data_IF_541115818822
#
_entry.id   IF_541115818822
#
_cell.length_a   1.000
_cell.length_b   1.000
_cell.length_c   1.000
_cell.angle_alpha   90.00
_cell.angle_beta   90.00
_cell.angle_gamma   90.00
#
_symmetry.space_group_name_H-M   'P 1'
#
loop_
_entity.id
_entity.type
_entity.pdbx_description
1 polymer ?
#
# COMPACT_ATOMS: atom_id res chain seq x y z
N UNK A 1 -17.19 -3.00 5.74
CA UNK A 1 -15.89 -2.82 5.66
C UNK A 1 -15.37 -2.72 4.14
N UNK A 2 -14.82 -1.54 4.03
CA UNK A 2 -13.73 -1.29 2.79
C UNK A 2 -13.44 -2.60 2.08
N UNK A 3 -13.42 -3.58 1.06
CA UNK A 3 -12.66 -4.25 0.42
C UNK A 3 -11.06 -3.73 0.69
N UNK A 4 -10.00 -4.78 1.13
CA UNK A 4 -8.55 -4.43 0.81
C UNK A 4 -7.77 -3.98 -0.11
N UNK A 5 -8.29 -3.68 -1.79
CA UNK A 5 -8.36 -3.30 -2.26
C UNK A 5 -8.31 -1.43 -2.66
N UNK A 6 -10.00 -1.56 -2.04
CA UNK A 6 -9.98 -0.16 -1.57
C UNK A 6 -9.17 0.69 -0.83
N UNK A 7 -8.17 0.24 0.12
CA UNK A 7 -7.47 0.66 1.24
C UNK A 7 -6.24 0.84 0.13
N UNK A 8 -5.29 0.13 -0.96
CA UNK A 8 -4.57 0.02 -1.55
C UNK A 8 -5.05 1.58 -2.41
N UNK A 9 -6.05 1.06 -3.07
CA UNK A 9 -6.17 2.55 -3.68
C UNK A 9 -6.48 3.88 -3.06
N UNK A 10 -6.68 3.97 -1.97
CA UNK A 10 -7.07 5.56 -1.02
C UNK A 10 -5.54 5.47 -0.70
N UNK A 11 -5.22 4.67 -0.07
CA UNK A 11 -3.28 4.61 0.29
C UNK A 11 -2.30 5.61 -0.72
N UNK A 12 -2.90 5.04 -2.46
CA UNK A 12 -2.13 6.00 -3.26
C UNK A 12 -2.57 7.55 -3.34
N UNK A 13 -4.08 7.66 -3.57
CA UNK A 13 -4.42 9.14 -4.03
C UNK A 13 -3.60 9.95 -2.43
N UNK A 14 -3.74 9.28 -1.13
CA UNK A 14 -3.28 10.27 -0.14
C UNK A 14 -1.83 10.29 -0.57
N UNK A 15 -0.80 9.69 -0.62
CA UNK A 15 0.42 9.87 -1.27
C UNK A 15 0.80 11.40 -2.21
N UNK A 16 -0.53 10.92 -3.53
CA UNK A 16 -0.72 11.51 -4.77
C UNK A 16 -0.82 12.84 -3.90
N UNK A 17 -1.61 13.33 -3.04
CA UNK A 17 -2.37 14.30 -2.37
C UNK A 17 -0.69 15.76 -1.99
N UNK A 18 -0.31 14.44 -0.53
CA UNK A 18 1.03 15.14 -0.20
C UNK A 18 1.76 15.79 -0.74
N UNK A 19 2.21 15.22 -1.41
CA UNK A 19 3.29 15.66 -2.99
C UNK A 19 3.11 16.43 -3.13
N UNK A 20 1.06 16.60 -4.01
CA UNK A 20 0.81 17.78 -4.80
C UNK A 20 0.99 18.93 -3.54
N UNK A 21 0.92 18.90 -2.76
CA UNK A 21 1.23 19.95 -1.61
C UNK A 21 2.56 19.94 -1.63
N UNK A 22 3.59 19.19 -1.58
CA UNK A 22 5.07 19.18 -1.77
C UNK A 22 5.55 20.14 -3.07
N UNK A 23 4.77 19.80 -4.26
CA UNK A 23 4.90 20.88 -4.91
C UNK A 23 4.32 22.38 -5.43
N UNK A 24 3.32 22.58 -4.73
CA UNK A 24 2.66 24.08 -4.44
C UNK A 24 3.82 24.72 -3.03
N UNK A 25 4.39 23.74 -2.19
CA UNK A 25 5.29 24.34 -0.89
C UNK A 25 7.17 25.07 -2.05
N UNK A 26 7.09 24.16 -3.05
CA UNK A 26 8.37 24.27 -3.69
C UNK A 26 8.66 25.58 -4.04
N UNK A 27 7.37 25.35 -5.06
CA UNK A 27 7.00 26.76 -5.95
C UNK A 27 7.06 28.36 -4.93
N UNK A 28 6.34 27.89 -3.93
CA UNK A 28 6.55 29.50 -3.18
C UNK A 28 7.77 29.31 -2.56
N UNK A 29 8.72 28.52 -2.28
CA UNK A 29 9.84 28.68 -1.85
C UNK A 29 10.70 29.60 -3.01
N UNK A 30 10.26 28.46 -4.32
CA UNK A 30 11.30 29.56 -5.48
C UNK A 30 10.53 30.92 -5.73
N UNK A 31 9.64 31.18 -5.49
CA UNK A 31 8.89 32.69 -5.68
C UNK A 31 9.54 33.89 -5.27
N UNK A 32 9.82 32.97 -3.23
CA UNK A 32 10.79 33.94 -2.39
C UNK A 32 11.42 34.30 -2.87
N UNK A 33 12.14 33.34 -3.40
CA UNK A 33 13.74 33.60 -3.54
C UNK A 33 14.10 34.53 -5.00
N UNK A 34 13.04 34.17 -5.96
CA UNK A 34 13.12 34.98 -7.08
C UNK A 34 12.64 36.68 -6.66
N UNK A 35 12.05 37.00 -5.54
CA UNK A 35 11.46 37.95 -4.45
C UNK A 35 12.97 38.84 -4.51
N UNK A 36 14.07 38.03 -4.20
CA UNK A 36 14.99 38.41 -3.23
C UNK A 36 14.85 39.69 -1.69
N UNK A 37 13.61 39.55 -1.56
CA UNK A 37 13.03 39.85 -0.30
C UNK A 37 14.07 39.48 0.86
N UNK A 38 14.50 39.80 1.80
CA UNK A 38 15.30 39.26 2.93
C UNK A 38 13.89 38.21 3.99
N UNK A 39 12.89 38.97 4.06
CA UNK A 39 11.88 38.59 4.59
C UNK A 39 10.86 37.61 4.25
N UNK A 40 11.08 37.24 2.78
CA UNK A 40 10.27 36.13 2.09
C UNK A 40 11.30 34.76 1.91
N UNK A 41 13.01 35.27 2.18
CA UNK A 41 13.54 34.02 2.22
C UNK A 41 13.60 33.85 3.45
N UNK A 42 13.19 34.37 4.81
CA UNK A 42 12.84 33.38 5.81
C UNK A 42 12.29 32.38 6.02
N UNK A 43 11.10 32.70 5.28
CA UNK A 43 9.79 32.34 4.88
C UNK A 43 9.93 30.75 4.54
N UNK A 44 11.09 30.91 3.72
CA UNK A 44 11.53 29.07 2.82
C UNK A 44 11.84 28.80 3.83
N UNK A 45 12.57 28.96 5.23
CA UNK A 45 12.89 27.96 6.36
C UNK A 45 11.43 27.09 7.14
N UNK A 46 10.04 27.49 7.00
CA UNK A 46 9.09 27.08 7.46
C UNK A 46 8.78 26.41 6.63
N UNK A 47 8.53 27.33 5.27
CA UNK A 47 8.22 25.95 4.42
C UNK A 47 8.70 24.68 3.81
N UNK A 48 10.09 24.55 3.82
CA UNK A 48 11.15 23.60 3.89
C UNK A 48 10.94 22.24 4.71
N UNK A 49 10.28 23.22 6.04
CA UNK A 49 10.26 22.31 7.52
C UNK A 49 8.53 21.43 7.18
N UNK A 50 7.92 22.47 6.38
CA UNK A 50 6.62 21.76 5.95
C UNK A 50 6.54 20.86 4.94
N UNK A 51 7.56 20.56 4.07
CA UNK A 51 8.07 19.32 2.98
C UNK A 51 8.39 18.90 3.43
N UNK A 52 9.49 18.65 4.42
CA UNK A 52 9.96 17.55 5.44
C UNK A 52 9.08 16.86 5.96
N UNK A 53 7.86 17.43 7.00
CA UNK A 53 6.91 16.47 7.35
C UNK A 53 5.77 16.16 6.67
N UNK A 54 6.08 16.58 5.06
CA UNK A 54 5.24 16.06 4.64
C UNK A 54 5.97 14.89 3.82
N UNK A 55 7.26 14.69 3.71
CA UNK A 55 7.71 13.48 3.19
C UNK A 55 7.54 12.35 4.51
N UNK A 56 7.89 12.44 5.32
CA UNK A 56 7.42 11.97 6.93
C UNK A 56 6.01 10.58 6.80
N UNK A 57 5.32 12.01 6.43
CA UNK A 57 3.91 11.46 6.21
C UNK A 57 3.88 10.41 5.29
N UNK A 58 4.33 10.74 3.85
CA UNK A 58 4.53 9.72 2.68
C UNK A 58 4.94 8.67 2.99
N UNK A 59 5.89 8.31 4.06
CA UNK A 59 6.89 7.43 4.33
C UNK A 59 5.34 6.49 5.46
N UNK A 60 5.27 7.09 6.01
CA UNK A 60 4.38 6.33 7.27
C UNK A 60 3.19 5.55 6.27
N UNK A 61 2.46 6.32 5.32
CA UNK A 61 1.47 5.75 4.30
C UNK A 61 1.95 4.35 3.94
N UNK A 62 3.23 4.78 3.09
CA UNK A 62 3.81 3.75 2.66
C UNK A 62 4.20 2.08 3.31
N UNK A 63 4.40 2.62 4.36
CA UNK A 63 4.56 1.47 5.67
C UNK A 63 3.07 0.60 5.77
N UNK A 64 2.07 2.07 5.90
CA UNK A 64 0.75 0.83 5.54
C UNK A 64 0.80 0.24 4.42
N UNK A 65 0.94 0.96 3.54
CA UNK A 65 0.73 0.15 2.32
C UNK A 65 1.10 -0.72 2.01
N UNK A 66 2.64 -1.07 2.27
CA UNK A 66 3.26 -2.17 2.54
C UNK A 66 3.11 -3.35 2.89
N UNK A 67 2.60 -3.26 3.98
CA UNK A 67 1.58 -4.14 4.86
C UNK A 67 0.62 -4.69 4.54
N UNK A 68 -0.34 -3.69 4.19
CA UNK A 68 -1.77 -4.14 3.67
C UNK A 68 -1.18 -5.19 2.35
N UNK A 69 -0.22 -4.58 1.23
CA UNK A 69 -0.50 -5.25 0.25
C UNK A 69 0.13 -6.78 0.23
N UNK A 70 1.68 -7.18 1.39
CA UNK A 70 1.81 -8.23 1.86
C UNK A 70 0.62 -8.88 2.39
N UNK A 71 0.01 -8.68 3.16
CA UNK A 71 -1.48 -9.32 3.71
C UNK A 71 -2.04 -10.06 2.89
N UNK A 72 -2.50 -8.52 1.92
CA UNK A 72 -3.03 -9.49 0.63
C UNK A 72 -2.75 -10.60 -0.36
N UNK A 73 -1.62 -10.35 -0.65
CA UNK A 73 -0.36 -11.27 -1.23
C UNK A 73 -0.59 -12.48 -0.72
N UNK A 74 -0.40 -12.70 0.99
CA UNK A 74 -0.29 -13.95 1.78
C UNK A 74 -1.23 -14.22 1.68
N UNK A 75 -3.37 -13.59 2.34
CA UNK A 75 -4.25 -14.29 1.66
C UNK A 75 -4.71 -15.05 0.30
N UNK A 76 -4.30 -14.36 -0.64
CA UNK A 76 -4.31 -14.98 -2.24
C UNK A 76 -3.43 -16.12 -1.94
N UNK A 77 -1.88 -16.04 -2.03
CA UNK A 77 -1.37 -17.70 -1.70
C UNK A 77 -1.90 -18.86 -1.04
N UNK A 78 -3.17 -18.42 0.36
CA UNK A 78 -3.54 -19.41 1.12
C UNK A 78 -4.70 -19.78 0.55
N UNK A 79 -5.50 -19.10 -0.23
CA UNK A 79 -6.57 -19.36 -1.47
C UNK A 79 -6.19 -20.37 -2.56
N UNK A 80 -5.01 -20.30 -2.56
CA UNK A 80 -4.45 -20.96 -3.99
C UNK A 80 -4.22 -22.03 -4.07
N UNK A 81 -3.30 -22.36 -2.26
CA UNK A 81 -2.60 -23.08 -1.49
C UNK A 81 -4.06 -24.57 -1.49
N UNK A 82 -5.23 -23.72 -0.46
CA UNK A 82 -6.33 -24.49 -0.09
C UNK A 82 -7.21 -25.42 -1.52
N UNK A 83 -7.28 -24.51 -2.69
CA UNK A 83 -7.79 -24.78 -3.77
C UNK A 83 -7.12 -26.35 -4.24
N UNK A 84 -5.09 -25.98 -4.50
CA UNK A 84 -4.81 -27.31 -4.98
C UNK A 84 -4.86 -28.56 -3.95
N UNK A 85 -4.95 -28.16 -3.03
CA UNK A 85 -4.72 -29.49 -1.76
C UNK A 85 -5.95 -30.22 -2.33
N UNK A 86 -7.29 -29.81 -2.11
CA UNK A 86 -8.50 -30.96 -2.32
C UNK A 86 -8.58 -31.49 -3.21
N UNK A 87 -7.83 -31.15 -4.53
CA UNK A 87 -7.59 -32.37 -5.67
C UNK A 87 -7.00 -33.74 -5.73
N UNK A 88 -6.16 -33.45 -4.73
CA UNK A 88 -5.21 -35.08 -4.52
C UNK A 88 -5.72 -35.97 -3.24
N UNK A 89 -7.13 -35.96 -2.42
CA UNK A 89 -7.72 -36.48 -1.75
C UNK A 89 -8.78 -37.42 -1.94
N UNK A 90 -8.96 -38.00 -3.28
CA UNK A 90 -10.46 -38.85 -3.04
C UNK A 90 -9.74 -39.94 -4.61
N UNK A 91 -8.95 -41.25 -4.65
CA UNK A 91 -8.92 -42.19 -5.44
C UNK A 91 -8.36 -42.76 -4.72
N UNK A 92 -8.86 -44.11 -4.40
CA UNK A 92 -7.90 -45.77 -4.01
C UNK A 92 -8.85 -45.69 -2.57
N UNK A 93 -10.14 -46.46 -2.25
CA UNK A 93 -10.33 -47.09 -1.46
C UNK A 93 -11.77 -48.21 -1.55
N UNK A 94 -12.08 -47.85 -2.78
CA UNK A 94 -13.99 -48.63 -2.67
C UNK A 94 -13.77 -49.49 -4.05
N UNK A 95 -13.05 -50.34 -3.84
CA UNK A 95 -13.05 -51.47 -5.03
C UNK A 95 -11.85 -52.66 -4.02
N UNK A 96 -12.53 -53.23 -3.17
CA UNK A 96 -11.84 -54.76 -2.91
C UNK A 96 -12.80 -55.44 -1.81
N UNK A 97 -14.66 -55.68 -1.70
CA UNK A 97 -15.00 -56.48 -0.69
C UNK A 97 -15.94 -57.17 -1.16
N UNK A 98 -16.28 -57.83 -2.58
CA UNK A 98 -17.74 -58.30 -2.99
C UNK A 98 -17.53 -59.66 -3.71
N UNK A 99 -15.97 -60.20 -3.50
CA UNK A 99 -15.89 -61.76 -3.96
C UNK A 99 -15.43 -62.64 -3.17
N UNK A 100 -16.04 -62.63 -1.92
CA UNK A 100 -16.08 -63.89 -1.44
C UNK A 100 -17.26 -64.38 -0.24
N UNK A 101 -18.42 -64.64 -0.38
CA UNK A 101 -19.03 -65.94 0.41
C UNK A 101 -19.69 -66.78 -0.38
N UNK A 102 -19.77 -67.68 -0.56
CA UNK A 102 -20.43 -69.08 -0.81
C UNK A 102 -21.27 -68.57 -1.85
#
# INVERSE_FOLDING_TARGET
MPTRSATLSSGIERVQSVLDQNRALIQQVNDNHQSKIPDNLVKNVALIREINGNINKVLSIYSDLSVNFTDLVRQRKAVSKNINGNVGAKSGSDIMDAAAVQ
#
